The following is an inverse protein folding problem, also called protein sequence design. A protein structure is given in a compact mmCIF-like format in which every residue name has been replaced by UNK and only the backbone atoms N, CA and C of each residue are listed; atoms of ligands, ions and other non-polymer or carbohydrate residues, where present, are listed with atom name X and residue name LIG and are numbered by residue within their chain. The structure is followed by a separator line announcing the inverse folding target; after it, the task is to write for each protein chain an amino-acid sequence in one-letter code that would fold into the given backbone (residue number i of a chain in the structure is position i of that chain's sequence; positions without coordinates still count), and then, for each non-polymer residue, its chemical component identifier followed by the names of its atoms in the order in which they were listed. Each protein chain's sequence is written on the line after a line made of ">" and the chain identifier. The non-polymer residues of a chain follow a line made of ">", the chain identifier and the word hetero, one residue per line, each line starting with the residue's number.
data_IF_835832679995
#
_entry.id   IF_835832679995
#
_cell.length_a   1.000
_cell.length_b   1.000
_cell.length_c   1.000
_cell.angle_alpha   90.00
_cell.angle_beta   90.00
_cell.angle_gamma   90.00
#
_symmetry.space_group_name_H-M   'P 1'
#
loop_
_entity.id
_entity.type
_entity.pdbx_description
1 polymer ?
#
# COMPACT_ATOMS: atom_id res chain seq x y z
N UNK A 1 9.00 -54.93 -17.10
CA UNK A 1 9.32 -53.59 -16.15
C UNK A 1 7.80 -53.26 -16.16
N UNK A 2 7.45 -53.07 -14.48
CA UNK A 2 5.65 -52.78 -14.56
C UNK A 2 5.68 -51.32 -14.16
N UNK A 3 5.33 -50.43 -15.23
CA UNK A 3 5.18 -49.10 -14.73
C UNK A 3 4.25 -48.97 -13.74
N UNK A 4 4.21 -47.80 -12.56
CA UNK A 4 3.79 -47.71 -11.12
C UNK A 4 2.49 -46.77 -11.82
N UNK A 5 1.63 -46.69 -11.20
CA UNK A 5 0.43 -45.64 -11.45
C UNK A 5 1.08 -44.46 -10.70
N UNK A 6 1.07 -43.05 -11.42
CA UNK A 6 1.36 -42.22 -10.92
C UNK A 6 0.45 -41.38 -9.73
N UNK A 7 0.88 -41.41 -8.84
CA UNK A 7 -0.47 -40.86 -7.45
C UNK A 7 -0.31 -39.11 -7.74
N UNK A 8 -1.72 -38.86 -8.01
CA UNK A 8 -1.95 -37.32 -8.04
C UNK A 8 -1.81 -36.90 -6.74
N UNK A 9 -1.08 -36.35 -6.12
CA UNK A 9 -1.01 -35.52 -4.55
C UNK A 9 -2.51 -34.75 -4.87
N UNK A 10 -3.22 -34.72 -3.67
CA UNK A 10 -4.69 -33.91 -3.06
C UNK A 10 -3.93 -32.57 -3.48
N UNK A 11 -4.69 -31.56 -3.75
CA UNK A 11 -4.51 -29.82 -3.92
C UNK A 11 -4.16 -29.77 -2.46
N UNK A 12 -3.22 -28.41 -2.18
CA UNK A 12 -2.56 -27.70 -0.95
C UNK A 12 -3.65 -27.31 -0.62
N UNK A 13 -4.51 -26.73 0.58
CA UNK A 13 -5.02 -25.77 1.09
C UNK A 13 -5.03 -24.62 0.40
N UNK A 14 -5.84 -24.17 -0.16
CA UNK A 14 -5.95 -22.64 -0.69
C UNK A 14 -5.37 -21.70 0.10
N UNK A 15 -3.98 -20.97 0.03
CA UNK A 15 -3.78 -19.54 1.30
C UNK A 15 -5.69 -18.79 0.98
N UNK A 16 -6.20 -18.74 2.26
CA UNK A 16 -6.73 -17.41 2.41
C UNK A 16 -6.98 -16.75 1.52
N UNK A 17 -7.85 -16.15 0.53
CA UNK A 17 -8.42 -15.17 -0.10
C UNK A 17 -7.43 -14.03 0.62
N UNK A 18 -6.58 -13.01 -0.02
CA UNK A 18 -6.00 -11.68 0.31
C UNK A 18 -7.34 -10.89 0.61
N UNK A 19 -7.37 -10.19 1.56
CA UNK A 19 -8.48 -8.80 1.81
C UNK A 19 -8.19 -7.84 0.41
N UNK A 20 -7.74 -7.88 -0.37
CA UNK A 20 -7.54 -6.77 -1.23
C UNK A 20 -5.83 -6.52 -1.95
N UNK A 21 -5.01 -5.80 -3.00
CA UNK A 21 -4.11 -5.46 -2.89
C UNK A 21 -3.76 -4.08 -2.47
N UNK A 22 -2.73 -3.76 -1.71
CA UNK A 22 -2.10 -2.62 -1.78
C UNK A 22 -0.56 -2.23 -2.07
N UNK A 23 -0.45 -1.16 -2.46
CA UNK A 23 0.62 -0.67 -2.76
C UNK A 23 1.61 0.04 -1.63
N UNK A 24 2.63 -0.83 -1.86
CA UNK A 24 3.81 0.08 -1.09
C UNK A 24 5.15 0.69 -1.88
N UNK A 25 5.50 1.89 -1.67
CA UNK A 25 6.55 2.61 -2.71
C UNK A 25 7.23 3.59 -1.93
N UNK A 26 8.65 3.72 -1.95
CA UNK A 26 9.22 5.10 -1.98
C UNK A 26 8.92 6.82 -2.57
N UNK A 27 9.68 7.42 -2.72
CA UNK A 27 9.24 8.39 -3.86
C UNK A 27 10.44 8.89 -4.19
N UNK A 28 10.28 9.39 -5.59
CA UNK A 28 11.38 9.44 -6.35
C UNK A 28 13.05 10.18 -6.19
N UNK A 29 12.81 10.79 -4.82
CA UNK A 29 13.99 11.40 -4.24
C UNK A 29 14.82 10.44 -3.13
N UNK A 30 14.05 9.23 -3.14
CA UNK A 30 14.18 8.33 -1.83
C UNK A 30 14.72 7.13 -2.36
N UNK A 31 15.96 7.00 -2.08
CA UNK A 31 16.32 5.47 -2.64
C UNK A 31 16.70 4.66 -1.28
N UNK A 32 16.18 4.35 -0.41
CA UNK A 32 16.04 3.64 0.92
C UNK A 32 15.04 2.41 0.39
N UNK A 33 15.76 1.33 0.62
CA UNK A 33 14.89 0.05 -0.31
C UNK A 33 14.33 -1.05 1.26
N UNK A 34 15.19 -0.75 2.54
CA UNK A 34 14.60 -1.77 3.70
C UNK A 34 13.24 -1.02 4.59
N UNK A 35 13.22 -0.26 4.45
CA UNK A 35 11.66 0.47 5.19
C UNK A 35 10.33 -0.40 4.13
N UNK A 36 10.71 -0.90 2.96
CA UNK A 36 9.63 -1.01 1.65
C UNK A 36 9.63 -2.62 1.85
N UNK A 37 10.77 -3.33 1.70
CA UNK A 37 10.43 -4.72 2.37
C UNK A 37 9.80 -4.73 3.70
N UNK A 38 10.15 -4.03 4.91
CA UNK A 38 9.40 -4.03 6.25
C UNK A 38 7.92 -4.13 5.92
N UNK A 39 7.60 -2.81 5.51
CA UNK A 39 6.48 -2.31 5.19
C UNK A 39 5.66 -3.49 4.37
N UNK A 40 6.29 -4.18 3.48
CA UNK A 40 5.73 -5.17 2.54
C UNK A 40 5.48 -6.74 3.16
N UNK A 41 6.42 -7.02 4.31
CA UNK A 41 6.07 -8.09 5.17
C UNK A 41 5.12 -7.75 6.37
N UNK A 42 4.97 -6.40 6.64
CA UNK A 42 3.78 -5.70 7.48
C UNK A 42 2.41 -6.15 7.06
N UNK A 43 2.57 -5.37 6.10
CA UNK A 43 0.88 -5.40 5.12
C UNK A 43 0.70 -6.97 4.61
N UNK A 44 1.69 -7.88 4.82
CA UNK A 44 1.08 -9.45 4.03
C UNK A 44 1.09 -9.30 5.43
N UNK A 45 1.56 -9.35 6.31
CA UNK A 45 0.97 -9.97 7.96
C UNK A 45 -0.48 -9.77 8.09
N UNK A 46 -0.88 -8.72 7.55
CA UNK A 46 -1.88 -7.99 7.93
C UNK A 46 -3.28 -8.59 7.14
N UNK A 47 -2.71 -9.48 5.93
CA UNK A 47 -3.16 -10.35 5.22
C UNK A 47 -3.96 -9.68 3.83
N UNK A 48 -2.85 -8.77 3.58
CA UNK A 48 -3.11 -7.89 2.01
C UNK A 48 -2.07 -8.59 0.99
N UNK A 49 -2.58 -8.64 -0.89
CA UNK A 49 -1.45 -9.03 -1.56
C UNK A 49 -0.60 -7.67 -1.26
N UNK A 50 0.62 -7.60 -1.61
CA UNK A 50 1.77 -6.01 -1.99
C UNK A 50 2.09 -6.64 -2.95
N UNK A 51 1.65 -5.28 -3.99
CA UNK A 51 2.67 -4.57 -4.87
C UNK A 51 3.57 -3.61 -4.69
N UNK A 52 4.81 -3.94 -4.34
CA UNK A 52 6.07 -2.92 -3.63
C UNK A 52 6.88 -2.47 -5.17
N UNK A 53 6.44 -1.19 -5.92
CA UNK A 53 7.07 -0.13 -6.51
C UNK A 53 8.65 -0.37 -6.15
N UNK A 54 8.99 -0.52 -5.72
CA UNK A 54 10.64 -0.25 -4.82
C UNK A 54 10.87 1.10 -4.36
N UNK A 55 11.75 1.70 -4.24
CA UNK A 55 12.31 3.34 -4.04
C UNK A 55 12.46 3.84 -5.41
N UNK A 56 12.63 4.99 -5.29
CA UNK A 56 12.57 6.64 -6.11
C UNK A 56 12.07 6.27 -7.54
N UNK A 57 10.59 5.87 -7.05
CA UNK A 57 9.27 5.54 -7.70
C UNK A 57 9.06 6.80 -8.34
N UNK A 58 9.25 7.18 -9.93
CA UNK A 58 8.11 8.69 -10.23
C UNK A 58 7.45 8.80 -10.10
N UNK A 59 6.17 9.90 -9.78
CA UNK A 59 4.74 10.40 -9.86
C UNK A 59 4.02 9.71 -10.50
N UNK A 60 4.43 9.43 -11.88
CA UNK A 60 3.57 9.42 -13.22
C UNK A 60 3.67 7.88 -12.95
N UNK A 61 4.53 7.06 -13.16
CA UNK A 61 4.38 5.17 -12.82
C UNK A 61 3.63 5.50 -11.56
N UNK A 62 3.75 6.38 -10.56
CA UNK A 62 3.05 5.74 -9.15
C UNK A 62 1.33 5.66 -9.73
N UNK A 63 0.97 6.75 -10.01
CA UNK A 63 -0.34 7.67 -10.41
C UNK A 63 -1.08 6.25 -11.73
N UNK A 64 0.03 5.81 -12.40
CA UNK A 64 -0.50 4.90 -13.42
C UNK A 64 -0.53 3.37 -12.89
N UNK A 65 0.54 2.86 -11.97
CA UNK A 65 0.20 1.92 -11.33
C UNK A 65 -1.15 1.90 -10.37
N UNK A 66 -0.72 2.69 -9.92
CA UNK A 66 -2.62 2.73 -8.95
C UNK A 66 -3.61 2.94 -9.35
N UNK A 67 -4.14 3.80 -10.63
CA UNK A 67 -5.14 3.38 -11.69
C UNK A 67 -5.42 2.07 -12.09
N UNK A 68 -4.07 1.39 -12.62
CA UNK A 68 -4.43 -0.05 -12.97
C UNK A 68 -4.57 -1.47 -11.80
N UNK A 69 -4.04 -1.14 -10.96
CA UNK A 69 -4.21 -1.71 -9.88
C UNK A 69 -5.42 -2.14 -9.02
N UNK A 70 -5.99 -0.23 -8.96
CA UNK A 70 -6.57 0.11 -8.43
C UNK A 70 -7.12 -0.33 -6.79
N UNK A 71 -5.84 0.14 -5.89
CA UNK A 71 -5.68 -1.01 -4.86
C UNK A 71 -6.74 -0.28 -3.58
N UNK A 72 -6.67 -1.04 -2.27
CA UNK A 72 -7.05 -0.84 -1.35
C UNK A 72 -7.05 0.40 -0.44
N UNK A 73 -5.24 0.47 -0.81
CA UNK A 73 -4.43 1.10 0.05
C UNK A 73 -3.34 1.59 -0.62
N UNK A 74 -2.83 2.55 -0.73
CA UNK A 74 -1.30 2.86 -0.94
C UNK A 74 -0.67 3.74 0.74
N UNK A 75 0.73 2.86 0.09
CA UNK A 75 1.21 3.44 1.36
C UNK A 75 2.91 3.64 1.11
N UNK A 76 3.16 4.81 1.30
CA UNK A 76 4.04 5.73 1.04
C UNK A 76 5.05 5.86 2.17
N UNK A 77 6.55 5.31 2.14
CA UNK A 77 7.57 5.37 3.28
C UNK A 77 8.16 6.61 2.23
N UNK A 78 9.00 7.36 3.45
CA UNK A 78 9.98 8.55 3.41
C UNK A 78 10.80 8.39 4.37
N UNK A 79 12.30 8.45 4.31
CA UNK A 79 12.74 8.22 5.28
C UNK A 79 13.76 9.57 4.85
N UNK A 80 14.27 9.53 4.15
CA UNK A 80 15.01 10.96 3.56
C UNK A 80 15.19 12.41 4.05
N UNK A 81 14.14 12.87 4.76
CA UNK A 81 13.63 13.89 4.84
C UNK A 81 13.11 14.86 4.44
N UNK A 82 12.48 14.17 3.35
CA UNK A 82 11.91 15.41 1.86
C UNK A 82 10.22 14.95 2.25
N UNK A 83 9.64 14.08 3.18
CA UNK A 83 8.40 13.32 3.13
C UNK A 83 6.99 14.70 2.75
N UNK A 84 7.34 15.48 3.43
CA UNK A 84 6.70 16.52 3.18
C UNK A 84 6.49 17.24 1.84
N UNK A 85 7.68 17.40 1.58
CA UNK A 85 7.49 18.30 0.08
C UNK A 85 7.45 17.30 -1.29
N UNK A 86 7.87 16.20 -1.19
CA UNK A 86 7.99 14.92 -1.80
C UNK A 86 6.51 14.40 -1.49
N UNK A 87 6.07 14.42 -0.74
CA UNK A 87 3.95 13.85 -0.30
C UNK A 87 3.27 14.50 -1.06
N UNK A 88 3.19 16.12 -0.79
CA UNK A 88 2.18 17.21 -1.58
C UNK A 88 2.21 17.45 -2.52
N UNK A 89 3.33 16.89 -3.56
CA UNK A 89 3.58 16.64 -4.79
C UNK A 89 2.98 15.66 -5.39
N UNK A 90 3.55 14.25 -4.60
CA UNK A 90 2.24 13.26 -4.93
C UNK A 90 0.90 13.10 -4.86
N UNK A 91 0.79 13.62 -3.29
CA UNK A 91 -0.84 13.55 -3.31
C UNK A 91 -1.89 14.22 -3.93
N UNK A 92 -1.39 15.40 -4.77
CA UNK A 92 -2.09 16.11 -5.46
C UNK A 92 -2.32 15.48 -7.02
N UNK A 93 -1.23 14.66 -7.19
CA UNK A 93 -1.70 14.18 -8.76
C UNK A 93 -2.42 12.85 -8.47
N UNK A 94 -1.95 12.21 -7.48
CA UNK A 94 -3.41 10.61 -7.11
C UNK A 94 -4.59 11.67 -6.86
N UNK A 95 -4.77 12.51 -6.05
CA UNK A 95 -6.44 13.35 -6.29
C UNK A 95 -7.00 13.76 -6.88
N UNK A 96 -6.18 14.35 -8.31
CA UNK A 96 -6.59 14.61 -9.18
C UNK A 96 -6.85 13.53 -10.79
N UNK A 97 -6.82 12.09 -9.87
CA UNK A 97 -7.13 11.13 -11.25
C UNK A 97 -8.55 10.41 -10.36
N UNK A 98 -9.47 10.48 -10.48
CA UNK A 98 -10.95 10.43 -10.35
C UNK A 98 -11.43 9.19 -10.15
N UNK A 99 -10.35 7.71 -10.25
CA UNK A 99 -10.53 6.93 -9.88
C UNK A 99 -10.06 6.35 -8.53
N UNK A 100 -8.80 7.12 -8.20
CA UNK A 100 -7.92 6.92 -6.89
C UNK A 100 -8.55 8.24 -5.51
N UNK A 101 -9.82 8.97 -6.15
CA UNK A 101 -10.03 10.29 -5.41
C UNK A 101 -10.24 9.50 -4.06
N UNK A 102 -10.96 8.49 -3.98
CA UNK A 102 -11.12 7.75 -2.33
C UNK A 102 -10.33 7.10 -2.19
N UNK A 103 -9.07 6.86 -2.93
CA UNK A 103 -8.23 5.54 -2.26
C UNK A 103 -7.55 6.06 -1.13
N UNK A 104 -7.25 5.31 0.04
CA UNK A 104 -6.98 5.31 1.16
C UNK A 104 -5.40 5.43 1.02
N UNK A 105 -4.65 6.88 1.35
CA UNK A 105 -3.37 6.75 0.96
C UNK A 105 -2.38 7.67 2.46
N UNK A 106 -1.78 6.96 2.79
CA UNK A 106 -1.16 6.84 3.63
C UNK A 106 0.53 7.27 3.85
N UNK A 107 1.21 8.22 4.58
CA UNK A 107 2.77 8.15 4.02
C UNK A 107 2.96 8.53 5.61
N UNK A 108 4.51 7.80 5.65
CA UNK A 108 5.16 7.61 7.06
C UNK A 108 6.87 7.66 6.73
N UNK A 109 7.31 8.37 8.18
CA UNK A 109 8.70 8.11 8.36
C UNK A 109 9.67 9.31 8.35
N UNK A 110 9.89 9.62 8.15
CA UNK A 110 10.76 11.40 8.20
C UNK A 110 10.61 12.44 6.83
N UNK A 111 9.47 13.08 7.66
CA UNK A 111 8.51 14.33 6.92
C UNK A 111 9.35 15.49 6.49
N UNK A 112 10.21 15.76 7.31
CA UNK A 112 11.39 17.02 7.23
C UNK A 112 12.88 16.75 8.25
N UNK A 113 13.58 17.78 8.02
CA UNK A 113 14.61 17.49 8.24
C UNK A 113 14.86 19.03 9.57
N UNK A 114 13.53 19.66 9.57
CA UNK A 114 13.67 20.24 10.64
C UNK A 114 12.43 20.25 11.88
N UNK A 115 12.31 20.96 13.11
CA UNK A 115 11.39 20.33 13.97
C UNK A 115 10.30 20.77 13.77
N UNK A 116 9.32 21.23 12.59
CA UNK A 116 8.46 21.86 12.21
C UNK A 116 7.32 20.48 11.76
N UNK A 117 7.62 19.56 12.47
CA UNK A 117 6.52 18.42 11.98
C UNK A 117 5.27 18.24 12.46
N UNK A 118 4.54 18.90 13.51
CA UNK A 118 3.53 19.06 13.20
C UNK A 118 2.37 19.89 12.31
N UNK A 119 2.71 20.70 11.83
CA UNK A 119 2.35 21.82 10.69
C UNK A 119 2.26 20.86 9.41
N UNK A 120 3.58 20.07 8.95
CA UNK A 120 3.36 19.08 8.42
C UNK A 120 2.98 17.77 7.64
N UNK A 121 1.68 17.66 9.16
CA UNK A 121 1.08 16.73 9.37
C UNK A 121 -0.01 17.07 9.34
N UNK A 122 -0.49 18.14 9.88
CA UNK A 122 -2.21 18.42 9.61
C UNK A 122 -1.88 19.32 7.62
N UNK A 123 -0.83 19.82 7.21
CA UNK A 123 -1.32 20.06 5.47
C UNK A 123 -1.10 18.74 4.77
N UNK A 124 -0.23 18.13 5.25
CA UNK A 124 -0.67 16.40 4.41
C UNK A 124 -1.98 16.18 4.45
N UNK A 125 -2.51 16.07 5.69
CA UNK A 125 -3.64 15.47 6.01
C UNK A 125 -4.86 16.28 4.84
N UNK A 126 -4.55 17.52 5.38
CA UNK A 126 -5.55 18.69 4.49
C UNK A 126 -5.29 18.42 2.76
N UNK A 127 -4.46 18.05 2.29
CA UNK A 127 -4.03 17.74 0.98
C UNK A 127 -4.83 16.14 0.40
N UNK A 128 -5.26 15.03 1.64
CA UNK A 128 -5.61 14.15 1.24
C UNK A 128 -5.23 12.83 1.36
N UNK A 129 -3.65 13.08 2.18
CA UNK A 129 -3.63 12.08 3.12
C UNK A 129 -4.49 11.60 4.00
N UNK A 130 -4.64 9.75 4.38
CA UNK A 130 -5.89 9.65 5.47
C UNK A 130 -5.03 9.45 6.59
N UNK A 131 -3.52 9.01 6.74
CA UNK A 131 -3.17 8.74 7.92
C UNK A 131 -1.41 9.71 7.43
N UNK A 132 -0.64 10.51 8.42
CA UNK A 132 0.65 10.82 8.43
C UNK A 132 1.08 9.90 9.69
N UNK A 133 2.20 9.34 9.16
CA UNK A 133 2.99 8.36 10.98
C UNK A 133 4.34 8.95 11.04
N UNK A 134 4.84 9.34 11.81
CA UNK A 134 6.47 9.94 12.05
C UNK A 134 7.20 9.23 13.17
N UNK A 135 8.48 8.84 13.00
CA UNK A 135 9.14 7.84 13.49
C UNK A 135 8.88 6.18 13.13
N UNK A 136 9.61 5.12 13.51
CA UNK A 136 9.47 4.18 13.41
C UNK A 136 8.40 3.47 14.13
N UNK A 137 7.41 3.58 14.70
CA UNK A 137 6.40 2.81 15.83
C UNK A 137 5.25 2.45 14.21
N UNK A 138 5.05 1.13 14.37
CA UNK A 138 3.81 1.03 13.81
C UNK A 138 2.51 0.92 14.25
N UNK A 139 2.61 0.65 15.56
CA UNK A 139 1.01 1.00 16.21
C UNK A 139 0.11 1.78 15.57
N UNK A 140 0.15 2.62 15.20
CA UNK A 140 -0.96 3.73 14.47
C UNK A 140 -1.11 3.02 13.10
N UNK A 141 -0.05 3.12 12.67
CA UNK A 141 -0.70 2.14 11.18
C UNK A 141 -1.77 1.40 11.38
N UNK A 142 -1.05 0.01 12.24
CA UNK A 142 -1.70 -1.30 12.40
C UNK A 142 -3.34 -0.83 12.80
N UNK A 143 -3.16 0.15 13.53
CA UNK A 143 -4.68 0.49 14.30
C UNK A 143 -5.71 1.19 13.16
N UNK A 144 -4.83 2.01 12.09
CA UNK A 144 -5.27 2.23 10.74
C UNK A 144 -6.13 1.38 9.97
N UNK A 145 -4.95 0.47 9.50
CA UNK A 145 -5.14 -0.52 8.47
C UNK A 145 -6.90 -1.74 8.98
N UNK A 146 -6.50 -2.06 10.54
CA UNK A 146 -8.02 -2.43 11.36
C UNK A 146 -9.43 -1.93 10.88
N UNK A 147 -9.25 -0.09 11.09
CA UNK A 147 -10.30 0.64 11.04
C UNK A 147 -10.49 0.51 9.25
N UNK A 148 -9.85 0.33 8.32
CA UNK A 148 -10.24 0.22 6.79
C UNK A 148 -11.35 -0.57 6.80
N UNK A 149 -12.50 0.02 5.90
CA UNK A 149 -13.49 -1.21 5.67
C UNK A 149 -13.22 -2.35 4.86
N UNK A 150 -13.55 -3.30 4.63
CA UNK A 150 -13.23 -4.55 3.95
C UNK A 150 -14.04 -3.70 2.04
N UNK A 151 -12.96 -4.08 1.14
CA UNK A 151 -13.44 -3.35 -0.03
C UNK A 151 -14.91 -4.67 -0.46
N UNK A 152 -15.52 -3.94 -0.89
CA UNK A 152 -17.01 -4.66 -1.60
C UNK A 152 -16.26 -5.05 -2.85
N UNK A 153 -15.62 -6.52 -2.80
CA UNK A 153 -15.13 -7.75 -3.81
C UNK A 153 -14.53 -8.23 -3.75
N UNK A 154 -14.54 -9.76 -3.10
CA UNK A 154 -14.41 -10.93 -4.15
C UNK A 154 -15.39 -11.94 -3.75
N UNK A 155 -16.15 -11.91 -3.69
CA UNK A 155 -17.30 -13.02 -2.81
C UNK A 155 -18.44 -12.75 -3.70
N UNK A 156 -18.62 -12.20 -4.78
CA UNK A 156 -19.43 -12.26 -5.77
C UNK A 156 -20.09 -12.66 -7.02
N UNK A 157 -18.50 -13.71 -7.05
CA UNK A 157 -18.52 -14.25 -8.83
C UNK A 157 -18.50 -15.45 -8.58
N UNK A 158 -18.43 -16.15 -7.72
CA UNK A 158 -18.72 -17.68 -7.29
C UNK A 158 -19.64 -18.22 -7.12
N UNK A 159 -21.22 -16.97 -7.17
CA UNK A 159 -22.27 -17.39 -6.97
C UNK A 159 -23.18 -17.62 -8.87
N UNK A 160 -22.27 -16.81 -9.78
CA UNK A 160 -23.10 -16.78 -11.16
C UNK A 160 -22.22 -18.34 -11.98
N UNK A 161 -21.48 -19.10 -11.17
CA UNK A 161 -21.09 -20.65 -11.89
C UNK A 161 -22.21 -21.58 -12.01
N UNK A 162 -23.10 -21.26 -11.04
CA UNK A 162 -23.99 -22.46 -10.57
C UNK A 162 -25.19 -22.70 -10.69
N UNK A 163 -25.70 -22.08 -11.87
CA UNK A 163 -26.67 -21.88 -12.49
C UNK A 163 -27.18 -22.41 -13.54
#
# INVERSE_FOLDING_TARGET
>A
MNSAPSAVLPPSPEAPAARGTVVVTGMASDSHTWNLVFLQLLVEELGYDVVNLGPCVPDELLVDECRALSPHMVVISSVNGHGYQDGMRVIGRLRSCAELADTPVVIGGMLGISDENATYVDELMAAGFHAVFEGSSTAGFQDFVHSLPAKAGATAEMAAVAS
#
